data_IF_586854655387
#
_entry.id   IF_586854655387
#
_cell.length_a   1.000
_cell.length_b   1.000
_cell.length_c   1.000
_cell.angle_alpha   90.00
_cell.angle_beta   90.00
_cell.angle_gamma   90.00
#
_symmetry.space_group_name_H-M   'P 1'
#
loop_
_entity.id
_entity.type
_entity.pdbx_description
1 polymer ?
#
# COMPACT_ATOMS: atom_id res chain seq x y z
N UNK A 1 -31.35 17.22 8.63
CA UNK A 1 -31.11 16.03 8.89
C UNK A 1 -30.72 14.59 9.04
N UNK A 2 -30.42 14.00 10.12
CA UNK A 2 -29.91 12.87 9.82
C UNK A 2 -29.24 12.11 8.56
N UNK A 3 -27.65 12.53 8.34
CA UNK A 3 -27.37 11.84 7.09
C UNK A 3 -26.66 10.85 7.19
N UNK A 4 -26.67 10.43 8.58
CA UNK A 4 -26.11 8.75 8.78
C UNK A 4 -26.96 7.54 8.91
N UNK A 5 -26.60 6.56 7.76
CA UNK A 5 -27.43 5.14 7.59
C UNK A 5 -26.55 4.08 8.40
N UNK A 6 -26.97 2.92 8.67
CA UNK A 6 -26.91 1.81 9.19
C UNK A 6 -26.31 1.14 8.03
N UNK A 7 -24.89 0.37 7.80
CA UNK A 7 -25.02 -0.47 7.46
C UNK A 7 -24.56 -1.91 7.93
N UNK A 8 -25.39 -3.13 7.32
CA UNK A 8 -24.92 -4.09 7.94
C UNK A 8 -24.79 -4.95 7.20
N UNK A 9 -23.15 -5.71 7.45
CA UNK A 9 -22.33 -7.10 7.15
C UNK A 9 -22.25 -7.87 7.79
N UNK A 10 -22.87 -9.18 6.43
CA UNK A 10 -22.54 -10.34 7.74
C UNK A 10 -20.62 -10.78 7.15
N UNK A 11 -20.30 -11.42 8.20
CA UNK A 11 -19.34 -12.01 8.73
C UNK A 11 -18.62 -13.12 9.78
N UNK A 12 -17.68 -13.42 9.51
CA UNK A 12 -17.22 -14.82 10.80
C UNK A 12 -17.25 -13.69 12.14
N UNK A 13 -17.59 -14.44 13.23
CA UNK A 13 -17.08 -14.10 13.98
C UNK A 13 -15.76 -13.88 14.90
N UNK A 14 -14.77 -14.99 14.11
CA UNK A 14 -13.42 -14.51 14.84
C UNK A 14 -12.86 -13.39 13.96
N UNK A 15 -12.71 -13.58 12.59
CA UNK A 15 -12.56 -12.37 11.82
C UNK A 15 -13.08 -10.67 12.54
N UNK A 16 -14.46 -10.93 12.50
CA UNK A 16 -14.96 -9.67 13.48
C UNK A 16 -13.94 -8.98 14.59
N UNK A 17 -13.97 -9.85 15.72
CA UNK A 17 -13.31 -9.68 16.86
C UNK A 17 -11.83 -9.17 16.53
N UNK A 18 -10.93 -10.38 15.68
CA UNK A 18 -9.96 -9.99 15.02
C UNK A 18 -9.61 -8.18 14.40
N UNK A 19 -10.00 -7.86 13.33
CA UNK A 19 -10.40 -6.46 12.93
C UNK A 19 -10.65 -5.72 13.99
N UNK A 20 -11.41 -6.09 15.06
CA UNK A 20 -11.67 -4.65 16.79
C UNK A 20 -10.50 -4.81 16.69
N UNK A 21 -9.65 -5.80 17.28
CA UNK A 21 -8.63 -5.86 18.21
C UNK A 21 -7.34 -4.76 17.17
N UNK A 22 -7.28 -5.46 16.12
CA UNK A 22 -6.32 -4.33 15.48
C UNK A 22 -6.55 -2.89 15.27
N UNK A 23 -8.13 -2.99 15.05
CA UNK A 23 -8.13 -1.18 15.26
C UNK A 23 -8.07 -0.35 16.40
N UNK A 24 -8.23 -1.14 17.36
CA UNK A 24 -7.68 -0.82 18.67
C UNK A 24 -6.54 -0.50 19.25
N UNK A 25 -5.54 -1.66 18.77
CA UNK A 25 -4.33 -1.32 18.68
C UNK A 25 -3.73 -0.10 17.76
N UNK A 26 -5.00 0.42 16.78
CA UNK A 26 -4.29 1.61 16.30
C UNK A 26 -5.19 2.52 16.53
N UNK A 27 -5.79 2.47 18.20
CA UNK A 27 -6.04 3.62 18.46
C UNK A 27 -7.53 4.37 17.79
N UNK A 28 -8.29 3.49 16.86
CA UNK A 28 -9.42 3.85 16.17
C UNK A 28 -10.81 2.79 16.59
N UNK A 29 -11.74 3.34 16.22
CA UNK A 29 -13.07 2.82 16.15
C UNK A 29 -12.85 1.79 15.33
N UNK A 30 -13.67 0.43 15.15
CA UNK A 30 -13.66 0.02 14.08
C UNK A 30 -14.61 -0.08 13.06
N UNK A 31 -15.50 1.01 12.97
CA UNK A 31 -16.22 2.22 12.09
C UNK A 31 -15.67 3.08 11.48
N UNK A 32 -15.03 3.45 11.91
CA UNK A 32 -13.57 4.60 11.26
C UNK A 32 -12.97 3.65 10.31
N UNK A 33 -12.25 2.86 10.46
CA UNK A 33 -11.45 1.65 9.67
C UNK A 33 -12.67 1.44 8.48
N UNK A 34 -14.03 0.89 8.80
CA UNK A 34 -15.05 0.84 7.51
C UNK A 34 -15.49 2.07 6.72
N UNK A 35 -15.25 2.93 7.56
CA UNK A 35 -15.66 4.33 6.76
C UNK A 35 -14.60 4.78 5.53
N UNK A 36 -12.84 5.14 6.03
CA UNK A 36 -12.33 4.73 5.51
C UNK A 36 -11.90 4.46 4.16
N UNK A 37 -12.12 2.88 4.19
CA UNK A 37 -12.40 2.01 3.49
C UNK A 37 -13.25 1.74 2.17
N UNK A 38 -14.21 2.48 2.96
CA UNK A 38 -15.79 3.40 1.68
C UNK A 38 -15.34 4.17 0.63
N UNK A 39 -14.91 5.36 1.50
CA UNK A 39 -14.35 6.17 1.24
C UNK A 39 -13.10 6.45 -0.10
N UNK A 40 -11.91 5.12 0.47
CA UNK A 40 -10.98 5.11 -0.46
C UNK A 40 -11.52 4.10 -1.65
N UNK A 41 -12.44 3.38 -1.29
CA UNK A 41 -12.95 2.41 -2.39
C UNK A 41 -13.69 3.56 -3.52
N UNK A 42 -14.60 4.47 -3.26
CA UNK A 42 -15.38 5.44 -3.93
C UNK A 42 -13.71 6.51 -4.58
N UNK A 43 -13.07 6.38 -4.27
CA UNK A 43 -12.14 7.63 -4.60
C UNK A 43 -11.50 6.48 -5.61
N UNK A 44 -10.94 5.58 -5.52
CA UNK A 44 -10.05 5.01 -6.53
C UNK A 44 -10.84 4.51 -7.38
N UNK A 45 -12.16 4.00 -7.72
CA UNK A 45 -13.08 3.51 -7.95
C UNK A 45 -12.67 1.98 -8.14
N UNK A 46 -12.13 1.25 -7.73
CA UNK A 46 -11.39 -0.31 -7.66
C UNK A 46 -11.39 -0.92 -7.03
N UNK A 47 -11.15 -2.43 -6.88
CA UNK A 47 -11.12 -2.81 -5.82
C UNK A 47 -9.80 -4.29 -6.17
N UNK A 48 -9.13 -3.87 -5.80
CA UNK A 48 -7.56 -4.68 -5.93
C UNK A 48 -7.70 -6.66 -5.42
N UNK A 49 -8.07 -7.37 -5.95
CA UNK A 49 -7.88 -8.52 -5.82
C UNK A 49 -6.60 -9.47 -6.05
N UNK A 50 -5.91 -9.22 -4.91
CA UNK A 50 -4.21 -9.87 -5.54
C UNK A 50 -4.59 -11.02 -4.90
N UNK A 51 -4.10 -12.48 -5.64
CA UNK A 51 -3.57 -13.54 -5.01
C UNK A 51 -1.99 -13.81 -5.51
N UNK A 52 -1.22 -12.81 -5.20
CA UNK A 52 -0.14 -12.97 -5.43
C UNK A 52 0.17 -12.53 -3.85
N UNK A 53 0.75 -13.50 -3.61
CA UNK A 53 1.94 -13.85 -1.94
C UNK A 53 2.95 -12.47 -2.83
N UNK A 54 3.07 -11.65 -1.50
CA UNK A 54 4.39 -10.03 -1.92
C UNK A 54 5.64 -11.11 -2.34
N UNK A 55 5.69 -11.83 -4.02
CA UNK A 55 6.89 -12.21 -4.96
C UNK A 55 7.12 -10.88 -5.98
N UNK A 56 8.12 -10.47 -6.07
CA UNK A 56 8.80 -9.55 -7.06
C UNK A 56 8.23 -10.70 -8.57
N UNK A 57 7.60 -9.39 -9.32
CA UNK A 57 7.66 -10.35 -10.60
C UNK A 57 8.91 -10.41 -11.25
N UNK A 58 8.94 -11.58 -12.35
CA UNK A 58 10.78 -11.82 -12.86
C UNK A 58 11.41 -10.85 -13.69
N UNK A 59 10.49 -9.64 -13.67
CA UNK A 59 11.06 -8.00 -14.08
C UNK A 59 11.77 -7.63 -13.07
N UNK A 60 10.86 -7.42 -12.35
CA UNK A 60 11.24 -6.62 -10.58
C UNK A 60 12.26 -7.59 -10.04
N UNK A 61 12.60 -9.26 -10.00
CA UNK A 61 13.78 -9.74 -9.52
C UNK A 61 15.03 -9.15 -10.83
N UNK A 62 14.64 -8.63 -11.85
CA UNK A 62 15.51 -8.88 -12.97
C UNK A 62 16.38 -6.86 -12.46
N UNK A 63 15.56 -6.30 -12.32
CA UNK A 63 15.58 -5.18 -12.00
C UNK A 63 16.71 -4.86 -10.79
N UNK A 64 15.81 -5.54 -9.77
CA UNK A 64 16.55 -5.68 -8.19
C UNK A 64 17.90 -6.19 -7.95
N UNK A 65 18.64 -7.36 -8.55
CA UNK A 65 19.19 -7.82 -9.19
C UNK A 65 20.36 -7.34 -9.47
N UNK A 66 20.11 -6.23 -10.82
CA UNK A 66 20.68 -5.18 -11.48
C UNK A 66 21.26 -3.97 -10.77
N UNK A 67 20.51 -3.50 -10.16
CA UNK A 67 20.86 -2.64 -8.91
C UNK A 67 21.26 -2.89 -8.06
N UNK A 68 21.33 -4.28 -7.53
CA UNK A 68 22.33 -4.48 -6.13
C UNK A 68 23.53 -4.57 -6.70
N UNK A 69 24.15 -5.29 -8.46
CA UNK A 69 25.48 -5.33 -9.21
C UNK A 69 25.89 -4.11 -8.77
N UNK A 70 25.18 -3.01 -9.53
CA UNK A 70 25.34 -1.72 -10.26
C UNK A 70 25.96 -1.16 -8.26
N UNK A 71 25.43 -1.06 -7.35
CA UNK A 71 25.76 -0.43 -6.08
C UNK A 71 26.69 -1.32 -5.55
N UNK A 72 27.25 -3.14 -5.59
CA UNK A 72 28.33 -3.54 -5.07
C UNK A 72 29.17 -3.15 -5.87
N UNK A 73 29.39 -2.74 -7.06
CA UNK A 73 30.29 -2.07 -8.21
C UNK A 73 31.01 -0.88 -7.58
N UNK A 74 30.11 0.05 -6.94
CA UNK A 74 30.47 1.53 -7.23
C UNK A 74 29.80 2.25 -8.02
N UNK A 75 29.22 1.02 -9.11
CA UNK A 75 28.52 1.88 -10.52
C UNK A 75 26.97 2.42 -9.97
N UNK A 76 26.74 2.53 -9.32
CA UNK A 76 25.61 3.53 -8.45
C UNK A 76 25.35 4.80 -8.53
N UNK A 77 24.88 5.58 -9.44
CA UNK A 77 25.05 6.83 -9.82
C UNK A 77 24.27 7.13 -8.43
N UNK A 78 25.75 8.48 -7.79
CA UNK A 78 25.41 9.21 -6.45
C UNK A 78 26.92 8.87 -5.73
N UNK A 79 26.04 9.92 -4.44
CA UNK A 79 25.23 10.60 -3.73
C UNK A 79 24.87 11.63 -4.83
N UNK A 80 23.98 12.07 -5.24
CA UNK A 80 22.82 13.26 -5.78
C UNK A 80 21.69 13.28 -4.97
N UNK A 81 22.06 15.13 -4.54
CA UNK A 81 20.84 15.68 -3.98
C UNK A 81 19.43 15.46 -4.21
N UNK A 82 17.97 15.86 -4.04
CA UNK A 82 17.47 15.94 -4.43
C UNK A 82 16.73 16.42 -6.19
N UNK A 83 17.28 17.57 -6.13
CA UNK A 83 16.98 18.42 -7.11
C UNK A 83 18.03 17.89 -8.64
N UNK A 84 19.21 17.25 -8.48
CA UNK A 84 20.42 16.51 -9.02
C UNK A 84 19.48 14.75 -9.47
N UNK A 85 18.71 14.60 -8.86
CA UNK A 85 17.71 13.65 -9.07
C UNK A 85 16.93 13.63 -9.62
N UNK A 86 16.02 14.54 -9.38
CA UNK A 86 14.99 15.02 -10.49
C UNK A 86 15.42 15.53 -11.84
N UNK A 87 16.39 15.76 -11.98
CA UNK A 87 16.69 16.63 -13.41
C UNK A 87 17.39 15.29 -13.72
N UNK A 88 18.36 13.98 -13.06
CA UNK A 88 18.58 13.08 -14.06
C UNK A 88 17.37 12.23 -14.91
N UNK A 89 16.19 12.08 -13.71
CA UNK A 89 15.09 11.32 -14.03
C UNK A 89 14.51 11.95 -15.22
N UNK A 90 14.64 13.13 -15.05
CA UNK A 90 14.02 13.59 -16.52
C UNK A 90 14.80 13.51 -18.30
N UNK A 91 15.58 12.62 -17.78
CA UNK A 91 17.22 12.63 -18.72
C UNK A 91 16.66 10.93 -19.37
N UNK A 92 16.36 10.33 -18.86
CA UNK A 92 15.67 8.56 -18.71
C UNK A 92 14.56 8.81 -19.54
#
# INVERSE_FOLDING_TARGET
MSTHTILNVKTDKKLKEEAKKVSQELGVPLSTVINAFLKQFVRDREVTFSANQHRPTSYLERVLAEAQREYAAGESRGPMNGDELIAHLKTL
#
